data_IF_003850924125
#
_entry.id   IF_003850924125
#
_cell.length_a   1.000
_cell.length_b   1.000
_cell.length_c   1.000
_cell.angle_alpha   90.00
_cell.angle_beta   90.00
_cell.angle_gamma   90.00
#
_symmetry.space_group_name_H-M   'P 1'
#
loop_
_entity.id
_entity.type
_entity.pdbx_description
1 polymer ?
#
# COMPACT_ATOMS: atom_id res chain seq x y z
N UNK A 1 -4.45 -10.18 -15.93
CA UNK A 1 -4.08 -9.41 -14.78
C UNK A 1 -4.74 -8.36 -14.58
N UNK A 2 -5.30 -8.52 -12.91
CA UNK A 2 -5.78 -7.18 -12.39
C UNK A 2 -6.07 -7.32 -11.12
N UNK A 3 -4.80 -6.95 -10.48
CA UNK A 3 -4.58 -6.75 -9.30
C UNK A 3 -3.15 -5.62 -9.08
N UNK A 4 -3.39 -5.00 -7.68
CA UNK A 4 -2.26 -4.04 -7.25
C UNK A 4 -0.70 -4.96 -8.15
N UNK A 5 0.46 -4.51 -8.37
CA UNK A 5 1.76 -4.95 -8.44
C UNK A 5 3.25 -4.20 -8.16
N UNK A 6 4.02 -4.67 -7.64
CA UNK A 6 5.00 -3.87 -7.77
C UNK A 6 6.18 -3.66 -8.86
N UNK A 7 6.60 -2.95 -9.72
CA UNK A 7 7.33 -2.76 -10.94
C UNK A 7 9.04 -2.43 -10.38
N UNK A 8 9.54 -3.60 -10.78
CA UNK A 8 10.78 -3.54 -10.46
C UNK A 8 11.98 -3.18 -12.20
N UNK A 9 12.21 -1.44 -12.11
CA UNK A 9 12.69 -1.60 -13.15
C UNK A 9 14.74 -0.94 -13.11
N UNK A 10 14.91 -0.95 -14.35
CA UNK A 10 16.52 -0.83 -14.59
C UNK A 10 16.71 -0.26 -15.80
N UNK A 11 17.27 0.88 -15.69
CA UNK A 11 17.59 1.72 -16.92
C UNK A 11 18.98 1.39 -16.84
N UNK A 12 19.84 0.96 -18.28
CA UNK A 12 21.55 1.36 -18.17
C UNK A 12 22.00 2.68 -17.63
N UNK A 13 22.63 1.96 -16.80
CA UNK A 13 23.76 2.76 -15.60
C UNK A 13 23.16 3.46 -14.77
N UNK A 14 21.81 4.22 -14.48
CA UNK A 14 21.87 5.12 -12.98
C UNK A 14 20.48 5.68 -12.13
N UNK A 15 20.08 4.10 -13.00
CA UNK A 15 17.99 4.75 -12.69
C UNK A 15 17.75 2.77 -12.33
N UNK A 16 17.96 2.02 -11.20
CA UNK A 16 17.20 1.19 -10.92
C UNK A 16 16.23 1.72 -9.53
N UNK A 17 14.69 1.64 -10.16
CA UNK A 17 13.63 2.08 -9.02
C UNK A 17 12.69 0.84 -9.29
N UNK A 18 12.32 0.43 -8.00
CA UNK A 18 11.06 -0.30 -6.90
C UNK A 18 9.93 0.72 -6.91
N UNK A 19 8.73 0.55 -7.28
CA UNK A 19 7.15 1.22 -7.88
C UNK A 19 6.41 0.13 -6.84
N UNK A 20 6.23 0.76 -5.83
CA UNK A 20 5.18 0.42 -4.63
C UNK A 20 3.83 0.09 -5.49
N UNK A 21 2.88 -1.28 -5.13
CA UNK A 21 1.87 -1.52 -5.45
C UNK A 21 0.38 -0.18 -6.00
N UNK A 22 0.69 0.89 -4.52
CA UNK A 22 -0.09 2.21 -4.46
C UNK A 22 0.75 3.70 -5.53
N UNK A 23 1.23 2.93 -6.59
CA UNK A 23 2.25 4.22 -7.33
C UNK A 23 3.16 4.78 -7.08
N UNK A 24 3.52 4.46 -5.62
CA UNK A 24 4.97 5.12 -5.37
C UNK A 24 5.79 4.73 -5.58
N UNK A 25 7.29 5.40 -5.62
CA UNK A 25 8.58 5.23 -5.48
C UNK A 25 8.78 4.53 -3.93
N UNK A 26 8.94 3.10 -4.09
CA UNK A 26 9.25 2.34 -3.05
C UNK A 26 10.99 2.24 -2.59
N UNK A 27 11.79 2.30 -3.72
CA UNK A 27 13.04 2.84 -3.52
C UNK A 27 13.85 3.02 -4.91
N UNK A 28 14.71 3.64 -5.21
CA UNK A 28 15.38 4.27 -6.18
C UNK A 28 17.24 4.32 -6.19
N UNK A 29 17.72 3.64 -6.71
CA UNK A 29 19.12 4.09 -6.99
C UNK A 29 19.36 5.50 -6.86
N UNK A 30 20.15 6.10 -5.90
CA UNK A 30 20.77 7.60 -5.98
C UNK A 30 22.51 7.38 -6.78
N UNK A 31 23.29 7.25 -5.63
CA UNK A 31 24.45 7.25 -5.95
C UNK A 31 25.24 5.59 -5.65
N UNK A 32 24.26 4.76 -5.27
CA UNK A 32 25.17 3.42 -5.36
C UNK A 32 23.99 3.13 -6.74
N UNK A 33 25.00 1.95 -7.42
CA UNK A 33 24.73 1.29 -8.91
C UNK A 33 23.94 -0.14 -8.26
N UNK A 34 23.75 -0.78 -7.10
CA UNK A 34 23.21 -1.43 -6.21
C UNK A 34 21.84 -1.18 -5.64
N UNK A 35 20.70 -1.43 -6.01
CA UNK A 35 19.58 -1.59 -4.96
C UNK A 35 18.94 -3.05 -4.42
N UNK A 36 19.01 -3.07 -3.28
CA UNK A 36 18.33 -4.12 -2.78
C UNK A 36 17.36 -3.32 -1.52
N UNK A 37 16.37 -3.27 -1.57
CA UNK A 37 14.73 -3.58 -1.34
C UNK A 37 14.14 -5.13 -0.80
N UNK A 38 13.79 -4.69 0.40
CA UNK A 38 12.55 -5.44 0.69
C UNK A 38 11.19 -5.45 0.62
N UNK A 39 10.55 -6.28 -0.30
CA UNK A 39 9.29 -6.62 -0.07
C UNK A 39 7.88 -7.14 0.63
N UNK A 40 6.88 -6.79 0.96
CA UNK A 40 5.67 -7.60 1.16
C UNK A 40 4.80 -7.57 0.33
N UNK A 41 4.82 -9.22 0.10
CA UNK A 41 3.86 -9.53 -1.52
C UNK A 41 2.27 -10.20 -0.73
N UNK A 42 2.00 -9.97 0.66
CA UNK A 42 0.65 -10.05 0.82
C UNK A 42 0.50 -8.41 1.90
N UNK A 43 0.07 -7.46 0.84
CA UNK A 43 -0.54 -6.00 1.65
C UNK A 43 -1.52 -5.74 1.23
N UNK A 44 -2.24 -4.57 1.75
CA UNK A 44 -3.36 -4.07 2.00
C UNK A 44 -2.75 -2.95 1.44
N UNK A 45 -3.94 -2.05 0.41
CA UNK A 45 -3.63 -0.66 -0.25
C UNK A 45 -5.07 -0.51 0.43
N UNK A 46 -4.82 1.04 1.24
CA UNK A 46 -5.73 2.04 1.93
C UNK A 46 -5.75 3.02 1.51
N UNK A 47 -6.80 3.79 0.84
CA UNK A 47 -6.65 5.58 0.91
C UNK A 47 -7.24 6.09 2.42
N UNK A 48 -7.18 7.19 2.31
CA UNK A 48 -7.36 7.71 3.38
C UNK A 48 -8.73 7.67 3.86
N UNK A 49 -9.60 7.46 4.63
CA UNK A 49 -10.28 7.40 5.80
C UNK A 49 -10.25 7.95 7.31
N UNK A 50 -11.56 8.21 8.14
CA UNK A 50 -11.08 8.85 9.29
C UNK A 50 -10.85 8.45 10.33
N UNK A 51 -11.35 6.46 10.34
CA UNK A 51 -10.43 6.01 11.59
C UNK A 51 -8.76 5.52 10.78
N UNK A 52 -8.27 5.94 9.77
CA UNK A 52 -7.27 5.03 9.51
C UNK A 52 -6.10 5.83 10.49
N UNK A 53 -6.34 7.20 10.68
CA UNK A 53 -5.63 7.74 10.90
C UNK A 53 -3.67 8.12 10.50
N UNK A 54 -3.78 8.16 9.39
CA UNK A 54 -2.72 8.12 8.03
C UNK A 54 -1.96 6.32 8.82
N UNK A 55 -2.37 5.58 9.05
CA UNK A 55 -2.20 4.14 10.13
C UNK A 55 -1.53 4.13 11.19
N UNK A 56 -1.72 5.11 11.98
CA UNK A 56 -1.67 5.63 13.42
C UNK A 56 -2.66 4.26 14.38
N UNK A 57 -4.01 4.07 14.11
CA UNK A 57 -4.72 3.18 14.15
C UNK A 57 -3.99 1.37 14.79
N UNK A 58 -3.05 1.22 13.04
CA UNK A 58 -2.81 -0.19 13.15
C UNK A 58 -1.14 -0.12 14.46
N UNK A 59 -1.23 0.68 14.27
CA UNK A 59 -0.14 0.71 15.50
C UNK A 59 0.02 0.75 16.67
N UNK A 60 -0.89 1.62 16.98
CA UNK A 60 -1.98 1.48 18.01
C UNK A 60 -2.90 0.36 18.60
N UNK A 61 -3.06 -0.73 17.79
CA UNK A 61 -3.62 -1.79 17.70
C UNK A 61 -2.64 -3.04 18.09
N UNK A 62 -1.69 -3.13 17.00
CA UNK A 62 -0.95 -4.51 16.93
C UNK A 62 0.46 -4.32 16.87
N UNK A 63 0.73 -3.07 17.33
CA UNK A 63 2.57 -2.83 17.23
C UNK A 63 3.35 -3.13 16.80
N UNK A 64 4.28 -4.03 16.89
CA UNK A 64 5.40 -3.91 15.87
C UNK A 64 5.04 -5.70 14.92
N UNK A 65 3.66 -5.53 15.21
CA UNK A 65 3.01 -7.08 13.79
C UNK A 65 2.24 -6.24 12.97
N UNK A 66 2.88 -5.20 12.82
CA UNK A 66 1.93 -4.67 11.37
C UNK A 66 2.93 -3.28 11.28
N UNK A 67 3.53 -2.87 9.89
CA UNK A 67 4.19 -1.96 9.37
C UNK A 67 3.62 -1.60 8.52
N UNK A 68 3.95 0.23 7.63
CA UNK A 68 2.83 0.07 6.15
C UNK A 68 3.75 1.57 6.01
N UNK A 69 3.95 2.38 5.25
CA UNK A 69 4.03 3.43 4.06
C UNK A 69 3.25 4.24 4.16
N UNK A 70 2.87 5.42 4.94
CA UNK A 70 1.51 5.99 4.20
C UNK A 70 2.17 7.40 3.70
N UNK A 71 1.36 7.40 2.61
CA UNK A 71 1.79 9.11 2.07
C UNK A 71 0.68 9.66 2.07
N UNK A 72 0.68 10.67 3.02
CA UNK A 72 0.16 12.12 3.26
C UNK A 72 -0.22 13.21 2.10
N UNK A 73 0.48 12.93 1.03
CA UNK A 73 0.23 14.04 0.06
C UNK A 73 -0.43 13.20 -1.24
N UNK A 74 -0.56 11.98 -1.13
CA UNK A 74 -1.40 10.97 -2.20
C UNK A 74 -2.56 10.52 -1.23
N UNK A 75 -3.00 10.50 0.28
CA UNK A 75 -3.59 9.83 0.81
C UNK A 75 -4.02 8.67 0.75
N UNK A 76 -3.10 7.97 0.24
CA UNK A 76 -2.41 6.35 0.54
C UNK A 76 -1.49 5.70 1.25
N UNK A 77 -1.85 4.62 1.82
CA UNK A 77 -0.97 3.61 2.24
C UNK A 77 -0.97 2.23 1.74
N UNK A 78 0.24 1.88 1.85
CA UNK A 78 0.73 -0.01 1.91
C UNK A 78 1.14 -0.46 3.27
N UNK A 79 0.09 -1.07 3.21
CA UNK A 79 -0.26 -2.01 4.37
C UNK A 79 0.76 -3.57 4.63
N UNK A 80 1.08 -3.81 5.45
CA UNK A 80 1.63 -5.74 5.69
C UNK A 80 1.52 -5.63 6.89
N UNK A 81 1.52 -7.43 7.18
CA UNK A 81 2.03 -7.87 8.52
C UNK A 81 2.99 -8.44 8.52
N UNK A 82 3.86 -8.00 9.74
CA UNK A 82 5.04 -8.99 10.26
C UNK A 82 4.58 -10.54 11.25
N UNK A 83 3.31 -10.43 11.51
CA UNK A 83 2.69 -11.79 11.80
C UNK A 83 2.40 -12.55 11.33
N UNK A 84 3.06 -14.00 11.17
CA UNK A 84 2.50 -15.12 10.39
C UNK A 84 0.89 -15.33 10.83
N UNK A 85 0.33 -15.61 12.11
CA UNK A 85 -0.43 -15.98 12.69
C UNK A 85 -1.87 -15.19 11.85
N UNK A 86 -1.53 -13.71 11.79
CA UNK A 86 -2.54 -12.60 10.69
C UNK A 86 -2.68 -11.97 10.14
N UNK A 87 -3.07 -12.32 8.80
CA UNK A 87 -2.66 -11.31 7.98
C UNK A 87 -3.24 -10.15 7.87
N UNK A 88 -2.67 -9.59 6.91
CA UNK A 88 -2.91 -7.88 6.95
C UNK A 88 -4.46 -7.56 6.77
N UNK A 89 -5.27 -8.24 5.64
CA UNK A 89 -6.32 -8.31 5.60
C UNK A 89 -7.53 -8.94 6.56
N UNK A 90 -6.86 -9.77 7.08
CA UNK A 90 -7.63 -10.09 8.68
C UNK A 90 -7.58 -9.22 9.20
N UNK A 91 -6.76 -7.78 9.88
CA UNK A 91 -6.50 -6.76 10.26
C UNK A 91 -7.04 -5.77 10.17
N UNK A 92 -7.48 -5.26 8.64
CA UNK A 92 -8.31 -4.59 7.80
C UNK A 92 -9.47 -4.72 8.07
N UNK A 93 -10.23 -5.74 8.10
CA UNK A 93 -11.53 -6.21 8.17
C UNK A 93 -11.89 -6.02 9.96
N UNK A 94 -11.12 -6.63 11.03
CA UNK A 94 -11.22 -6.40 12.18
C UNK A 94 -11.59 -4.97 12.99
N UNK A 95 -10.69 -3.94 11.94
CA UNK A 95 -10.80 -2.44 12.32
C UNK A 95 -12.06 -2.13 11.89
N UNK A 96 -12.98 -2.86 10.59
CA UNK A 96 -13.73 -2.48 9.89
C UNK A 96 -13.05 -1.11 9.27
N UNK A 97 -12.32 -1.34 8.29
CA UNK A 97 -11.43 -0.47 7.48
C UNK A 97 -11.98 -0.80 5.89
N UNK A 98 -11.83 -0.22 4.77
CA UNK A 98 -12.47 -0.71 3.65
C UNK A 98 -11.16 -0.96 2.81
N UNK A 99 -11.50 -1.60 1.59
CA UNK A 99 -10.22 -1.87 0.93
C UNK A 99 -10.55 -1.13 -0.32
N UNK A 100 -9.58 -0.11 -1.20
CA UNK A 100 -9.21 0.48 -2.33
C UNK A 100 -10.33 0.31 -3.21
N UNK A 101 -10.51 -1.29 -3.39
CA UNK A 101 -10.94 -1.84 -4.18
C UNK A 101 -12.44 -2.01 -4.46
N UNK A 102 -12.87 -2.18 -3.19
CA UNK A 102 -14.67 -1.67 -2.47
C UNK A 102 -14.73 -0.19 -2.49
N UNK A 103 -14.00 0.74 -2.00
CA UNK A 103 -14.02 2.31 -1.93
C UNK A 103 -14.42 2.51 -3.45
N UNK A 104 -13.39 2.05 -4.40
CA UNK A 104 -13.66 2.38 -6.04
C UNK A 104 -15.19 1.87 -6.35
N UNK A 105 -15.83 0.45 -5.87
CA UNK A 105 -16.86 0.29 -6.08
C UNK A 105 -17.97 0.74 -5.87
N UNK A 106 -17.76 1.38 -4.64
CA UNK A 106 -19.51 2.49 -3.80
C UNK A 106 -18.88 3.72 -4.33
N UNK A 107 -18.17 4.50 -4.95
CA UNK A 107 -17.33 5.06 -5.72
C UNK A 107 -18.30 5.39 -6.81
N UNK A 108 -17.48 4.42 -7.75
CA UNK A 108 -19.00 4.27 -9.07
C UNK A 108 -20.26 3.90 -8.46
N UNK A 109 -21.01 3.19 -7.87
CA UNK A 109 -22.40 2.60 -7.51
C UNK A 109 -22.99 4.33 -6.99
N UNK A 110 -22.28 5.14 -6.41
CA UNK A 110 -22.76 6.36 -5.81
C UNK A 110 -22.01 7.33 -7.30
N UNK A 111 -22.21 7.31 -8.03
CA UNK A 111 -21.36 8.45 -9.80
C UNK A 111 -21.43 7.55 -10.54
N UNK A 112 -22.30 6.94 -11.40
CA UNK A 112 -22.56 6.20 -11.83
C UNK A 112 -22.41 6.60 -13.70
N UNK A 113 -22.19 8.11 -14.07
CA UNK A 113 -21.85 8.95 -15.34
C UNK A 113 -20.29 8.92 -15.04
N UNK A 114 -19.50 8.33 -14.47
CA UNK A 114 -18.02 8.34 -14.29
C UNK A 114 -18.08 6.77 -14.52
N UNK A 115 -17.82 6.75 -15.52
CA UNK A 115 -16.53 5.50 -16.62
C UNK A 115 -15.46 6.13 -17.00
N UNK A 116 -14.46 5.71 -16.97
CA UNK A 116 -13.12 5.63 -17.95
C UNK A 116 -13.83 5.13 -19.03
#
# INVERSE_FOLDING_TARGET
MQGPYYIASSAWRDNATLFAPNGLIAAQTENDPILVHQIDLSFAILRWQPKLQKGALFTEHYGDRVEYHYSEREDVGLFWSNDPSLTIGQMVNEMGLEHEAELFSRYQQAHPSISP
#
